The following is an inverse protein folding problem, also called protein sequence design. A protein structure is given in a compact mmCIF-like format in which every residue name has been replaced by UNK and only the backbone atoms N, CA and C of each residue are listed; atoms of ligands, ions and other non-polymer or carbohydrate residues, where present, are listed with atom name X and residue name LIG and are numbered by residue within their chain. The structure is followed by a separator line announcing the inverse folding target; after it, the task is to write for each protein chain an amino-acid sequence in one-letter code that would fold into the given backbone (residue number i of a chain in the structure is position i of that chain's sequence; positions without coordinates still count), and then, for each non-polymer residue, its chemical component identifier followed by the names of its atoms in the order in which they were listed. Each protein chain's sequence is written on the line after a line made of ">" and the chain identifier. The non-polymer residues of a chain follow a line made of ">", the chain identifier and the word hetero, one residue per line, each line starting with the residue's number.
data_IF_075469587514
#
_entry.id   IF_075469587514
#
_cell.length_a   1.000
_cell.length_b   1.000
_cell.length_c   1.000
_cell.angle_alpha   90.00
_cell.angle_beta   90.00
_cell.angle_gamma   90.00
#
_symmetry.space_group_name_H-M   'P 1'
#
loop_
_entity.id
_entity.type
_entity.pdbx_description
1 polymer ?
#
# COMPACT_ATOMS: atom_id res chain seq x y z
N UNK A 1 -7.31 -10.35 21.72
CA UNK A 1 -5.48 -10.09 22.02
C UNK A 1 -5.66 -8.98 22.25
N UNK A 2 -4.39 -8.35 23.02
CA UNK A 2 -4.15 -6.91 23.69
C UNK A 2 -3.86 -6.59 22.30
N UNK A 3 -3.49 -5.24 22.11
CA UNK A 3 -3.50 -4.46 20.94
C UNK A 3 -2.10 -3.54 21.59
N UNK A 4 -0.62 -3.80 20.52
CA UNK A 4 0.60 -3.10 21.05
C UNK A 4 0.43 -1.70 21.45
N UNK A 5 -0.32 -0.93 20.51
CA UNK A 5 -0.16 0.75 21.05
C UNK A 5 -1.81 1.15 21.85
N UNK A 6 -1.24 2.51 22.55
CA UNK A 6 -2.19 3.39 23.24
C UNK A 6 -3.43 3.53 22.21
N UNK A 7 -4.85 2.97 22.10
CA UNK A 7 -6.02 3.28 21.92
C UNK A 7 -6.68 4.48 21.82
N UNK A 8 -6.26 5.23 23.56
CA UNK A 8 -6.84 6.33 23.88
C UNK A 8 -5.85 7.46 22.71
N UNK A 9 -4.71 7.21 22.77
CA UNK A 9 -3.72 8.16 22.34
C UNK A 9 -3.89 8.03 20.93
N UNK A 10 -4.22 6.82 19.89
CA UNK A 10 -4.58 6.56 18.66
C UNK A 10 -6.22 7.77 18.17
N UNK A 11 -7.23 7.32 19.09
CA UNK A 11 -8.34 8.33 19.31
C UNK A 11 -7.79 9.53 19.26
N UNK A 12 -6.92 9.98 19.89
CA UNK A 12 -6.69 11.93 20.29
C UNK A 12 -6.23 12.10 19.21
N UNK A 13 -5.09 11.27 18.50
CA UNK A 13 -4.20 11.52 17.25
C UNK A 13 -5.37 12.27 16.46
N UNK A 14 -6.34 11.04 16.09
CA UNK A 14 -7.39 11.16 14.81
C UNK A 14 -8.38 12.31 14.99
N UNK A 15 -8.45 13.12 16.51
CA UNK A 15 -9.06 14.48 16.96
C UNK A 15 -8.46 15.19 16.60
N UNK A 16 -6.63 15.36 17.13
CA UNK A 16 -6.22 16.23 16.68
C UNK A 16 -5.85 16.48 14.98
N UNK A 17 -5.62 15.58 14.17
CA UNK A 17 -4.93 15.48 13.23
C UNK A 17 -6.71 16.31 12.03
N UNK A 18 -8.00 15.67 12.72
CA UNK A 18 -9.15 16.16 12.16
C UNK A 18 -9.38 17.77 12.19
N UNK A 19 -9.09 18.24 13.40
CA UNK A 19 -8.82 19.84 14.13
C UNK A 19 -7.98 20.32 12.86
N UNK A 20 -7.00 19.45 12.84
CA UNK A 20 -6.20 20.72 12.22
C UNK A 20 -6.15 20.68 10.31
N UNK A 21 -7.20 19.35 10.23
CA UNK A 21 -8.03 19.61 8.58
C UNK A 21 -8.73 20.64 8.37
N UNK A 22 -10.04 20.82 9.46
CA UNK A 22 -11.20 21.93 9.41
C UNK A 22 -10.43 23.43 9.75
N UNK A 23 -9.30 23.58 10.79
CA UNK A 23 -8.81 24.58 10.90
C UNK A 23 -7.87 24.73 8.88
N UNK A 24 -6.96 24.29 8.74
CA UNK A 24 -7.18 24.34 6.95
C UNK A 24 -7.96 24.54 6.25
N UNK A 25 -8.85 24.44 6.88
CA UNK A 25 -10.86 24.85 5.64
C UNK A 25 -11.10 26.24 6.20
N UNK A 26 -9.86 26.89 7.16
CA UNK A 26 -10.80 27.93 7.82
C UNK A 26 -12.06 27.67 9.00
N UNK A 27 -12.39 26.71 9.28
CA UNK A 27 -13.73 26.06 10.11
C UNK A 27 -13.80 26.48 11.39
N UNK A 28 -11.81 26.03 12.15
CA UNK A 28 -11.67 26.69 12.93
C UNK A 28 -10.57 27.86 13.46
N UNK A 29 -10.76 28.26 14.69
CA UNK A 29 -9.61 29.53 14.51
C UNK A 29 -8.28 28.41 15.15
N UNK A 30 -7.17 29.04 15.40
CA UNK A 30 -5.60 29.07 16.07
C UNK A 30 -6.00 28.66 17.43
N UNK A 31 -6.61 29.52 17.81
CA UNK A 31 -6.70 29.19 19.36
C UNK A 31 -7.80 27.57 19.61
N UNK A 32 -9.09 27.82 18.99
CA UNK A 32 -9.62 26.37 18.78
C UNK A 32 -9.09 24.83 18.46
N UNK A 33 -7.84 24.88 17.76
CA UNK A 33 -6.81 23.72 17.24
C UNK A 33 -6.01 23.82 18.29
N UNK A 34 -5.30 24.97 19.11
CA UNK A 34 -4.74 24.41 20.46
C UNK A 34 -5.20 23.98 21.62
N UNK A 35 -6.64 24.63 22.00
CA UNK A 35 -7.38 23.96 22.68
C UNK A 35 -7.50 22.57 22.32
N UNK A 36 -7.83 21.97 21.20
CA UNK A 36 -7.95 20.35 20.90
C UNK A 36 -6.86 19.94 21.14
N UNK A 37 -5.45 20.29 20.81
CA UNK A 37 -4.44 19.70 21.34
C UNK A 37 -4.26 19.58 22.63
N UNK A 38 -4.57 20.68 23.23
CA UNK A 38 -4.40 20.47 25.04
C UNK A 38 -5.35 19.93 25.26
N UNK A 39 -6.35 19.71 25.22
CA UNK A 39 -7.83 18.39 25.84
C UNK A 39 -7.54 17.41 25.01
N UNK A 40 -7.07 16.79 24.03
CA UNK A 40 -6.68 15.27 23.67
C UNK A 40 -5.25 15.12 23.37
N UNK A 41 -4.25 15.16 24.42
CA UNK A 41 -2.95 15.03 24.14
C UNK A 41 -2.53 13.51 23.73
N UNK A 42 -1.70 13.35 22.63
CA UNK A 42 -1.09 12.18 22.56
C UNK A 42 0.19 12.81 22.50
N UNK A 43 1.00 11.31 23.06
CA UNK A 43 2.32 10.96 23.39
C UNK A 43 3.26 10.21 22.95
N UNK A 44 2.63 9.77 21.39
CA UNK A 44 3.92 8.98 20.44
C UNK A 44 4.94 9.74 20.25
N UNK A 45 6.15 9.09 20.06
CA UNK A 45 6.91 9.51 19.40
C UNK A 45 6.68 9.34 18.07
N UNK A 46 6.83 10.54 17.38
CA UNK A 46 6.51 10.45 15.81
C UNK A 46 7.53 11.45 14.57
N UNK A 47 8.44 10.58 14.44
CA UNK A 47 9.59 11.48 13.52
C UNK A 47 9.00 12.18 12.53
N UNK A 48 9.55 12.85 11.81
CA UNK A 48 9.88 13.31 10.49
C UNK A 48 9.94 11.91 9.34
N UNK A 49 9.77 12.38 8.16
CA UNK A 49 9.71 10.96 7.60
C UNK A 49 11.09 10.66 6.65
N UNK A 50 12.32 11.35 6.75
CA UNK A 50 13.41 11.70 6.97
C UNK A 50 13.96 10.83 8.04
N UNK A 51 14.05 10.78 9.33
CA UNK A 51 14.11 10.52 10.16
C UNK A 51 13.95 9.27 10.73
N UNK A 52 12.51 8.86 10.60
CA UNK A 52 11.81 7.59 9.82
C UNK A 52 12.20 6.90 9.63
N UNK A 53 12.71 6.99 8.07
CA UNK A 53 13.25 5.90 7.45
C UNK A 53 14.75 5.78 7.91
N UNK A 54 15.19 6.89 8.18
CA UNK A 54 16.63 6.45 8.93
C UNK A 54 16.86 5.90 9.85
N UNK A 55 15.51 5.59 10.98
CA UNK A 55 16.02 5.15 12.35
C UNK A 55 15.40 3.53 11.76
N UNK A 56 14.40 3.54 10.59
CA UNK A 56 14.33 1.83 10.33
C UNK A 56 14.98 1.40 9.29
N UNK A 57 16.33 1.96 9.16
CA UNK A 57 17.03 1.31 8.07
C UNK A 57 18.31 1.02 9.16
N UNK A 58 19.12 1.85 10.56
CA UNK A 58 19.58 1.70 11.40
C UNK A 58 18.87 0.35 12.64
N UNK A 59 17.49 0.34 12.36
CA UNK A 59 17.28 -0.55 13.41
C UNK A 59 17.11 -1.99 12.88
N UNK A 60 17.06 -1.83 11.35
CA UNK A 60 17.17 -3.09 10.28
C UNK A 60 18.92 -3.62 10.65
N UNK A 61 19.51 -2.23 10.34
CA UNK A 61 21.02 -2.90 10.62
C UNK A 61 21.40 -3.92 12.12
N UNK A 62 21.12 -3.02 12.86
CA UNK A 62 20.89 -3.45 14.14
C UNK A 62 20.50 -5.05 14.62
N UNK A 63 19.30 -5.24 14.04
CA UNK A 63 18.70 -6.44 13.62
C UNK A 63 19.70 -7.66 12.78
N UNK A 64 20.58 -7.17 11.85
CA UNK A 64 20.86 -7.86 11.22
C UNK A 64 22.45 -8.22 11.70
N UNK A 65 22.97 -7.42 12.55
CA UNK A 65 24.17 -7.51 13.13
C UNK A 65 23.84 -8.56 14.66
N UNK A 66 22.67 -8.78 15.35
CA UNK A 66 22.55 -9.30 16.24
C UNK A 66 22.09 -10.54 15.93
N UNK A 67 21.15 -10.56 14.64
CA UNK A 67 21.37 -12.45 13.95
C UNK A 67 23.04 -13.01 13.75
N UNK A 68 23.41 -11.83 13.29
CA UNK A 68 24.82 -12.39 12.71
C UNK A 68 25.57 -12.42 13.81
N UNK A 69 25.61 -11.66 14.80
CA UNK A 69 26.15 -12.02 15.96
C UNK A 69 26.09 -13.21 17.24
N UNK A 70 24.80 -13.75 17.19
CA UNK A 70 23.80 -15.12 17.30
C UNK A 70 24.73 -16.21 16.30
N UNK A 71 24.66 -15.87 15.26
CA UNK A 71 24.98 -17.46 14.04
C UNK A 71 26.67 -17.71 14.21
N UNK A 72 27.49 -16.58 15.14
CA UNK A 72 29.16 -16.80 15.17
C UNK A 72 28.98 -17.76 16.19
N UNK A 73 27.88 -18.20 17.30
CA UNK A 73 28.21 -19.20 18.44
C UNK A 73 27.88 -20.46 17.77
N UNK A 74 27.29 -20.76 16.74
CA UNK A 74 26.36 -22.06 16.44
C UNK A 74 26.88 -21.80 14.35
N UNK A 75 28.18 -21.57 14.52
CA UNK A 75 28.59 -21.32 13.46
C UNK A 75 29.49 -22.85 13.03
N UNK A 76 30.20 -23.26 13.78
CA UNK A 76 30.81 -25.10 13.93
C UNK A 76 29.61 -26.40 13.80
N UNK A 77 28.10 -25.54 14.10
CA UNK A 77 27.28 -26.77 14.30
C UNK A 77 26.67 -26.63 13.31
N UNK A 78 27.11 -25.70 11.70
CA UNK A 78 25.93 -25.56 11.11
C UNK A 78 25.08 -26.71 10.50
N UNK A 79 24.15 -26.60 10.76
CA UNK A 79 23.05 -27.76 9.99
C UNK A 79 21.63 -26.52 10.25
N UNK A 80 20.59 -27.13 9.34
CA UNK A 80 18.96 -26.76 8.80
C UNK A 80 18.59 -26.19 10.51
N UNK A 81 18.41 -27.60 11.21
CA UNK A 81 17.83 -27.38 12.73
C UNK A 81 18.41 -25.87 13.34
N UNK A 82 20.19 -26.17 13.01
CA UNK A 82 20.66 -25.05 14.01
C UNK A 82 20.61 -23.64 13.85
N UNK A 83 20.19 -23.73 12.15
CA UNK A 83 19.99 -21.94 11.81
C UNK A 83 18.33 -22.00 12.36
N UNK A 84 17.55 -22.82 12.37
CA UNK A 84 16.08 -22.27 12.75
C UNK A 84 16.10 -22.07 13.97
N UNK A 85 16.93 -22.93 14.57
CA UNK A 85 17.02 -22.24 16.46
C UNK A 85 17.22 -21.25 16.36
N UNK A 86 18.41 -20.57 16.01
CA UNK A 86 19.09 -19.49 16.14
C UNK A 86 18.15 -18.42 15.95
N UNK A 87 17.10 -18.36 14.42
CA UNK A 87 16.25 -17.81 13.66
C UNK A 87 15.33 -17.50 14.64
N UNK A 88 14.69 -18.82 15.65
CA UNK A 88 13.59 -18.55 16.27
C UNK A 88 14.00 -18.11 17.69
N UNK A 89 15.01 -18.12 18.14
CA UNK A 89 15.36 -16.90 19.56
C UNK A 89 16.22 -15.98 18.77
N UNK A 90 16.40 -15.14 17.99
CA UNK A 90 16.08 -14.22 17.15
C UNK A 90 15.26 -13.51 17.26
N UNK A 91 13.71 -14.27 16.86
CA UNK A 91 12.63 -13.73 16.55
C UNK A 91 12.36 -13.52 17.71
N UNK A 92 12.48 -14.61 19.11
CA UNK A 92 11.76 -13.80 20.20
C UNK A 92 12.31 -12.64 20.72
N UNK A 93 13.66 -12.40 20.67
CA UNK A 93 14.46 -11.07 21.12
C UNK A 93 14.00 -9.67 20.58
N UNK A 94 13.83 -10.17 18.81
CA UNK A 94 13.14 -8.70 18.40
C UNK A 94 11.90 -8.66 18.82
N UNK A 95 10.68 -9.44 18.84
CA UNK A 95 9.02 -9.32 19.53
C UNK A 95 9.07 -8.64 21.18
N UNK A 96 10.34 -8.94 21.63
CA UNK A 96 10.77 -8.80 23.26
C UNK A 96 10.87 -7.41 23.14
N UNK A 97 11.65 -6.59 22.09
CA UNK A 97 12.75 -5.67 22.10
C UNK A 97 11.71 -4.96 21.70
N UNK A 98 10.38 -5.05 20.65
CA UNK A 98 9.99 -4.50 19.88
C UNK A 98 8.81 -3.92 20.94
N UNK A 99 8.40 -4.93 21.93
CA UNK A 99 6.83 -4.54 22.96
C UNK A 99 7.33 -3.73 23.80
N UNK A 100 9.02 -4.15 24.30
CA UNK A 100 9.91 -3.37 25.17
C UNK A 100 9.72 -1.46 24.93
N UNK A 101 9.93 -1.39 23.95
CA UNK A 101 10.07 0.16 23.30
C UNK A 101 9.01 0.50 22.67
N UNK A 102 8.25 0.07 22.57
CA UNK A 102 7.25 0.49 22.24
C UNK A 102 6.65 0.85 23.35
N UNK A 103 5.95 0.44 24.89
CA UNK A 103 6.12 0.72 26.05
C UNK A 103 6.81 1.83 26.50
N UNK A 104 7.85 1.88 26.48
CA UNK A 104 9.20 2.75 27.06
C UNK A 104 9.29 3.77 26.56
N UNK A 105 9.42 3.71 24.97
CA UNK A 105 9.79 5.01 24.34
C UNK A 105 8.65 5.68 23.46
N UNK A 106 7.28 4.68 23.63
CA UNK A 106 5.72 5.49 23.53
C UNK A 106 6.07 5.33 21.83
N UNK A 107 6.69 4.46 20.87
CA UNK A 107 6.74 4.40 19.56
C UNK A 107 5.39 4.09 18.76
N UNK A 108 5.43 4.69 17.86
CA UNK A 108 3.89 4.56 17.13
C UNK A 108 4.67 4.57 15.31
N UNK A 109 4.66 3.65 14.91
CA UNK A 109 5.14 3.50 13.32
C UNK A 109 6.40 4.70 13.45
N UNK A 110 7.51 4.30 13.94
CA UNK A 110 8.89 5.49 14.27
C UNK A 110 9.92 5.14 13.40
N UNK A 111 9.30 3.63 12.96
CA UNK A 111 10.52 3.47 11.74
C UNK A 111 11.39 2.16 12.79
N UNK A 112 11.73 2.21 14.10
CA UNK A 112 12.34 1.52 14.90
C UNK A 112 11.61 0.31 14.84
N UNK A 113 10.13 0.66 15.58
CA UNK A 113 9.28 -0.55 15.90
C UNK A 113 8.97 -1.28 14.46
N UNK A 114 8.86 -0.72 13.32
CA UNK A 114 8.75 -1.06 12.07
C UNK A 114 9.99 -2.32 11.49
N UNK A 115 11.24 -1.89 12.19
CA UNK A 115 12.41 -2.66 11.37
C UNK A 115 12.50 -3.95 12.42
N UNK A 116 12.12 -3.59 14.17
CA UNK A 116 11.58 -5.20 14.39
C UNK A 116 10.73 -5.60 14.20
N UNK A 117 9.75 -5.86 13.90
CA UNK A 117 8.34 -6.32 13.59
C UNK A 117 8.77 -6.75 12.43
N UNK A 118 9.66 -6.27 11.28
CA UNK A 118 9.96 -6.73 10.09
C UNK A 118 10.73 -8.27 10.46
N UNK A 119 11.73 -7.62 10.75
CA UNK A 119 12.95 -8.44 11.46
C UNK A 119 12.34 -9.85 12.04
N UNK A 120 11.42 -9.71 13.45
CA UNK A 120 10.76 -10.58 14.30
C UNK A 120 10.35 -11.29 13.28
N UNK A 121 8.98 -10.98 12.14
CA UNK A 121 8.32 -11.83 10.85
C UNK A 121 9.47 -12.50 10.21
N UNK A 122 10.34 -11.86 9.74
CA UNK A 122 11.61 -12.57 8.79
C UNK A 122 12.22 -13.56 9.29
N UNK A 123 12.37 -13.30 10.62
CA UNK A 123 13.37 -14.97 11.69
C UNK A 123 12.27 -15.54 12.44
N UNK A 124 11.23 -15.76 12.19
CA UNK A 124 9.41 -16.30 12.51
C UNK A 124 9.56 -17.22 11.74
N UNK A 125 9.68 -16.59 10.26
CA UNK A 125 10.03 -17.03 8.61
C UNK A 125 10.54 -18.47 8.31
N UNK A 126 12.11 -17.87 8.52
CA UNK A 126 13.35 -18.76 8.31
C UNK A 126 13.21 -19.96 8.58
N UNK A 127 12.93 -20.37 9.92
CA UNK A 127 12.19 -21.93 10.28
C UNK A 127 10.93 -22.39 9.12
N UNK A 128 10.15 -21.81 8.71
CA UNK A 128 9.28 -22.03 8.16
C UNK A 128 9.97 -22.56 6.84
N UNK A 129 10.62 -22.09 6.58
CA UNK A 129 11.45 -22.23 4.95
C UNK A 129 12.48 -23.48 5.07
N UNK A 130 13.18 -23.51 6.31
CA UNK A 130 13.78 -24.57 6.20
C UNK A 130 13.42 -25.82 6.50
N UNK A 131 12.54 -25.93 7.54
CA UNK A 131 12.10 -27.23 8.24
C UNK A 131 10.76 -27.72 7.41
N UNK A 132 10.57 -27.03 6.57
CA UNK A 132 9.20 -27.27 5.46
C UNK A 132 9.68 -27.43 3.86
N UNK A 133 10.92 -27.62 3.98
CA UNK A 133 11.54 -27.63 2.32
C UNK A 133 10.92 -28.56 1.54
N UNK A 134 10.51 -28.44 0.40
CA UNK A 134 9.58 -29.17 -0.34
C UNK A 134 8.29 -29.03 0.04
N UNK A 135 7.76 -28.88 0.68
CA UNK A 135 6.80 -28.75 0.94
C UNK A 135 5.49 -27.72 -0.11
N UNK A 136 4.30 -27.81 -0.52
CA UNK A 136 3.48 -27.02 -1.54
C UNK A 136 3.54 -26.12 -1.23
N UNK A 137 3.47 -24.50 -2.27
CA UNK A 137 3.21 -23.49 -2.08
C UNK A 137 2.31 -22.97 -0.99
N UNK A 138 0.61 -23.63 -0.58
CA UNK A 138 -0.03 -23.57 -0.25
C UNK A 138 0.23 -23.13 1.13
N UNK A 139 0.86 -24.45 1.64
CA UNK A 139 1.64 -24.44 3.06
C UNK A 139 2.24 -23.43 3.38
N UNK A 140 3.39 -22.71 3.15
CA UNK A 140 4.20 -21.65 3.19
C UNK A 140 2.77 -20.55 3.35
N UNK A 141 2.16 -20.29 2.24
CA UNK A 141 0.76 -18.84 1.93
C UNK A 141 0.12 -19.20 3.67
N UNK A 142 0.03 -20.49 4.04
CA UNK A 142 -0.98 -20.78 5.38
C UNK A 142 -0.12 -20.79 6.76
N UNK A 143 1.36 -20.43 6.92
CA UNK A 143 2.28 -20.51 7.55
C UNK A 143 2.16 -18.84 8.02
N UNK A 144 2.40 -18.65 6.82
CA UNK A 144 2.74 -16.80 6.61
C UNK A 144 1.25 -16.08 7.41
N UNK A 145 0.21 -16.48 6.81
CA UNK A 145 -1.03 -16.44 7.61
C UNK A 145 -1.11 -16.33 8.39
N UNK A 146 -0.93 -17.30 9.62
CA UNK A 146 -1.29 -17.44 10.56
C UNK A 146 0.31 -16.08 11.01
N UNK A 147 1.33 -16.18 11.22
CA UNK A 147 2.21 -15.43 11.56
C UNK A 147 1.77 -13.58 11.63
N UNK A 148 1.83 -13.41 10.29
CA UNK A 148 1.50 -12.56 9.45
C UNK A 148 -0.29 -11.34 10.47
N UNK A 149 -1.42 -12.88 10.07
CA UNK A 149 -2.13 -12.25 10.87
C UNK A 149 -2.10 -11.81 12.58
N UNK A 150 -1.41 -12.40 13.13
CA UNK A 150 -0.84 -12.11 14.65
C UNK A 150 -0.24 -10.58 14.96
N UNK A 151 0.53 -10.42 13.67
CA UNK A 151 1.01 -9.31 13.35
C UNK A 151 -0.05 -7.89 13.30
N UNK A 152 -0.47 -8.22 12.54
CA UNK A 152 -1.36 -7.39 11.96
C UNK A 152 -2.53 -6.83 12.99
N UNK A 153 -3.05 -8.06 13.46
CA UNK A 153 -4.10 -7.63 14.55
C UNK A 153 -3.60 -7.15 15.91
N UNK A 154 -2.13 -7.15 15.95
CA UNK A 154 -1.70 -6.73 17.33
C UNK A 154 -0.75 -5.39 17.11
N UNK A 155 -0.50 -4.94 16.07
CA UNK A 155 0.45 -3.46 15.59
C UNK A 155 -0.51 -2.76 14.25
N UNK A 156 -1.63 -3.73 13.64
CA UNK A 156 -2.12 -2.89 12.91
C UNK A 156 -1.35 -2.48 11.42
N UNK A 157 -0.15 -2.91 11.13
CA UNK A 157 0.80 -2.30 10.54
C UNK A 157 0.24 -2.58 8.58
N UNK A 158 0.96 -2.07 8.39
CA UNK A 158 0.26 -1.77 6.33
C UNK A 158 0.80 -2.51 5.64
N UNK A 159 2.39 -3.23 5.96
CA UNK A 159 2.85 -4.36 4.89
C UNK A 159 2.88 -5.86 5.53
N UNK A 160 2.51 -5.58 6.48
CA UNK A 160 1.90 -6.71 7.50
C UNK A 160 0.16 -7.53 6.98
N UNK A 161 -0.68 -6.04 6.73
CA UNK A 161 -1.81 -6.07 6.37
C UNK A 161 -1.64 -6.84 5.17
N UNK A 162 -0.85 -5.88 4.24
CA UNK A 162 -0.82 -6.29 2.65
C UNK A 162 -0.12 -7.95 2.39
N UNK A 163 1.14 -8.21 3.05
CA UNK A 163 1.04 -9.70 3.60
C UNK A 163 0.31 -10.93 3.37
N UNK A 164 -0.67 -10.55 4.34
CA UNK A 164 -1.87 -11.19 4.83
C UNK A 164 -2.84 -11.07 3.79
N UNK A 165 -2.82 -9.96 3.02
CA UNK A 165 -3.93 -10.01 1.63
C UNK A 165 -3.61 -10.74 0.54
N UNK A 166 -1.61 -10.65 0.91
CA UNK A 166 -1.31 -11.40 -0.65
C UNK A 166 -1.41 -13.03 -0.39
N UNK A 167 -1.01 -13.31 0.67
CA UNK A 167 -1.04 -14.60 1.67
C UNK A 167 -2.31 -15.80 0.88
N UNK A 168 -3.21 -14.64 1.60
CA UNK A 168 -4.85 -15.08 1.31
C UNK A 168 -5.09 -15.45 -0.13
N UNK A 169 -4.64 -14.01 -0.94
CA UNK A 169 -5.07 -14.36 -2.40
C UNK A 169 -4.54 -15.82 -2.95
N UNK A 170 -2.99 -16.00 -2.99
CA UNK A 170 -2.07 -16.82 -3.01
C UNK A 170 -2.24 -18.04 -3.09
N UNK A 171 -3.26 -18.00 -1.74
CA UNK A 171 -3.36 -19.40 -1.01
C UNK A 171 -4.68 -19.92 -1.94
N UNK A 172 -5.57 -19.01 -1.90
CA UNK A 172 -6.55 -19.57 -2.66
C UNK A 172 -6.29 -20.14 -4.44
N UNK A 173 -5.60 -18.81 -4.85
CA UNK A 173 -5.07 -19.04 -6.70
C UNK A 173 -4.26 -20.66 -6.28
N UNK A 174 -3.25 -21.06 -5.54
CA UNK A 174 -2.60 -22.34 -5.54
C UNK A 174 -3.65 -23.36 -5.05
N UNK A 175 -4.72 -23.20 -4.43
CA UNK A 175 -5.84 -24.43 -4.40
C UNK A 175 -6.68 -24.47 -5.60
N UNK A 176 -6.73 -23.37 -6.53
CA UNK A 176 -7.34 -23.54 -7.32
C UNK A 176 -6.88 -23.84 -8.55
N UNK A 177 -5.85 -24.09 -8.86
CA UNK A 177 -4.84 -24.08 -10.15
C UNK A 177 -3.91 -25.78 -10.12
N UNK A 178 -4.49 -26.00 -8.91
CA UNK A 178 -4.52 -27.76 -8.49
C UNK A 178 -5.68 -28.68 -9.50
N UNK A 179 -6.57 -28.27 -9.94
CA UNK A 179 -7.82 -28.64 -11.28
C UNK A 179 -7.71 -27.92 -12.24
N UNK A 180 -7.93 -28.57 -13.59
CA UNK A 180 -7.94 -27.78 -14.52
C UNK A 180 -9.24 -26.54 -14.50
N UNK A 181 -10.33 -27.22 -14.02
CA UNK A 181 -11.66 -26.63 -14.35
C UNK A 181 -11.03 -24.91 -12.68
N UNK A 182 -10.53 -25.03 -12.28
CA UNK A 182 -10.29 -24.03 -11.09
C UNK A 182 -9.58 -23.39 -11.51
N UNK A 183 -8.52 -23.52 -13.22
CA UNK A 183 -7.88 -22.58 -13.65
C UNK A 183 -8.75 -21.63 -14.13
N UNK A 184 -10.22 -22.55 -15.20
CA UNK A 184 -10.81 -21.64 -15.88
C UNK A 184 -12.38 -20.71 -14.75
N UNK A 185 -12.34 -21.30 -13.55
CA UNK A 185 -12.96 -20.43 -12.79
C UNK A 185 -12.14 -19.71 -11.70
N UNK A 186 -10.47 -19.55 -11.57
CA UNK A 186 -10.20 -19.01 -10.95
C UNK A 186 -10.07 -17.23 -10.62
N UNK A 187 -10.87 -15.92 -12.14
CA UNK A 187 -11.11 -15.25 -12.05
C UNK A 187 -12.29 -14.81 -11.27
N UNK A 188 -13.13 -15.68 -11.15
CA UNK A 188 -14.52 -15.70 -10.51
C UNK A 188 -14.57 -16.13 -8.73
N UNK A 189 -13.69 -16.96 -8.63
CA UNK A 189 -12.94 -17.17 -6.84
C UNK A 189 -12.60 -15.92 -5.97
N UNK A 190 -11.49 -15.24 -7.38
CA UNK A 190 -10.84 -14.05 -6.58
C UNK A 190 -11.72 -12.72 -6.58
N UNK A 191 -12.49 -12.41 -7.42
CA UNK A 191 -13.55 -11.93 -7.11
C UNK A 191 -14.33 -11.76 -6.10
N UNK A 192 -14.80 -13.36 -6.11
CA UNK A 192 -15.80 -13.88 -4.62
C UNK A 192 -15.38 -13.49 -3.33
N UNK A 193 -13.91 -14.00 -3.24
CA UNK A 193 -13.45 -13.98 -2.39
C UNK A 193 -12.81 -12.40 -1.96
N UNK A 194 -12.54 -11.30 -2.83
CA UNK A 194 -12.76 -9.96 -2.70
C UNK A 194 -13.45 -9.38 -2.17
N UNK A 195 -14.99 -9.49 -3.06
CA UNK A 195 -16.35 -9.01 -2.49
C UNK A 195 -16.54 -9.53 -0.57
N UNK A 196 -16.26 -11.01 -0.57
CA UNK A 196 -16.07 -11.54 1.01
C UNK A 196 -15.54 -10.40 2.17
N UNK A 197 -14.08 -10.51 1.53
CA UNK A 197 -13.10 -9.72 2.03
C UNK A 197 -13.32 -8.13 2.50
N UNK A 198 -14.17 -7.58 1.25
CA UNK A 198 -14.45 -6.14 1.20
C UNK A 198 -15.60 -6.09 2.43
N UNK A 199 -16.15 -6.67 2.53
CA UNK A 199 -17.82 -7.05 3.15
C UNK A 199 -17.13 -7.19 4.55
N UNK A 200 -16.60 -7.73 4.75
CA UNK A 200 -16.06 -8.28 6.52
C UNK A 200 -15.16 -6.95 6.66
N UNK A 201 -14.29 -6.65 5.60
CA UNK A 201 -13.76 -5.27 6.54
C UNK A 201 -14.28 -3.96 6.77
N UNK A 202 -15.27 -3.97 6.08
CA UNK A 202 -16.54 -3.28 5.72
C UNK A 202 -17.05 -2.90 7.46
N UNK A 203 -17.14 -3.83 8.07
CA UNK A 203 -17.77 -4.12 9.10
C UNK A 203 -16.82 -3.95 10.41
N UNK A 204 -15.43 -3.44 10.32
CA UNK A 204 -14.88 -2.79 11.18
C UNK A 204 -14.50 -1.57 11.32
N UNK A 205 -15.34 -1.21 12.97
CA UNK A 205 -15.61 0.01 13.14
C UNK A 205 -14.46 0.41 14.17
N UNK A 206 -13.20 0.03 14.56
CA UNK A 206 -12.31 0.18 15.23
C UNK A 206 -11.29 0.87 14.76
N UNK A 207 -11.04 2.27 15.18
CA UNK A 207 -10.03 3.10 14.74
C UNK A 207 -8.63 2.63 14.40
N UNK A 208 -7.97 2.28 15.16
CA UNK A 208 -6.55 1.17 15.56
C UNK A 208 -6.80 0.77 13.83
N UNK A 209 -7.31 0.21 13.42
CA UNK A 209 -7.65 -0.52 12.12
C UNK A 209 -7.84 0.31 11.13
N UNK A 210 -7.82 1.73 11.41
CA UNK A 210 -8.35 2.86 9.74
C UNK A 210 -7.39 2.58 8.56
N UNK A 211 -6.13 2.46 8.86
CA UNK A 211 -5.02 2.34 7.63
C UNK A 211 -5.29 1.23 6.89
N UNK A 212 -5.60 0.12 7.56
CA UNK A 212 -5.45 -1.35 7.18
C UNK A 212 -7.01 -1.66 6.71
N UNK A 213 -7.70 -1.47 7.36
CA UNK A 213 -8.72 -1.54 6.57
C UNK A 213 -9.00 -0.67 5.42
N UNK A 214 -8.17 0.86 5.27
CA UNK A 214 -8.41 1.50 3.86
C UNK A 214 -7.65 0.64 2.93
N UNK A 215 -6.41 0.56 3.36
CA UNK A 215 -5.44 -0.55 2.28
C UNK A 215 -6.17 -2.04 2.23
N UNK A 216 -6.62 -2.89 2.81
CA UNK A 216 -7.76 -3.64 2.36
C UNK A 216 -8.71 -3.52 1.40
N UNK A 217 -9.71 -2.33 1.84
CA UNK A 217 -10.62 -2.22 0.62
C UNK A 217 -10.11 -2.04 -0.70
N UNK A 218 -9.19 -1.26 -0.78
CA UNK A 218 -8.52 -0.78 -2.04
C UNK A 218 -8.23 -1.50 -2.97
N UNK A 219 -7.27 -2.58 -2.29
CA UNK A 219 -6.64 -4.06 -2.71
C UNK A 219 -7.66 -5.00 -3.11
N UNK A 220 -8.84 -4.89 -2.37
CA UNK A 220 -9.71 -5.71 -2.59
C UNK A 220 -10.47 -5.38 -4.29
N UNK A 221 -11.08 -3.48 -4.29
CA UNK A 221 -11.40 -3.27 -5.37
C UNK A 221 -10.85 -3.62 -6.59
N UNK A 222 -9.52 -3.64 -6.36
CA UNK A 222 -8.22 -3.50 -7.38
C UNK A 222 -8.34 -5.04 -7.93
N UNK A 223 -8.40 -6.12 -6.83
CA UNK A 223 -8.50 -7.82 -7.60
C UNK A 223 -9.62 -8.15 -7.74
N UNK A 224 -10.61 -7.25 -7.33
CA UNK A 224 -12.50 -7.60 -8.13
C UNK A 224 -12.42 -7.36 -9.25
N UNK A 225 -11.85 -6.02 -9.90
CA UNK A 225 -11.53 -5.55 -11.26
C UNK A 225 -10.92 -6.25 -12.11
N UNK A 226 -9.46 -6.93 -11.19
CA UNK A 226 -8.67 -7.25 -12.71
C UNK A 226 -9.21 -8.75 -12.60
N UNK A 227 -9.85 -9.59 -11.82
CA UNK A 227 -10.47 -11.01 -12.01
C UNK A 227 -11.89 -10.71 -12.81
N UNK A 228 -12.42 -9.26 -12.88
CA UNK A 228 -13.46 -9.25 -14.41
C UNK A 228 -12.52 -8.44 -15.32
N UNK A 229 -11.81 -8.34 -15.70
CA UNK A 229 -10.95 -7.42 -16.76
C UNK A 229 -10.56 -8.01 -17.56
N UNK A 230 -11.15 -8.07 -19.12
CA UNK A 230 -10.88 -8.96 -20.33
C UNK A 230 -9.19 -9.51 -20.24
N UNK A 231 -8.35 -8.62 -20.25
CA UNK A 231 -7.30 -7.96 -20.62
C UNK A 231 -6.48 -9.48 -20.09
N UNK A 232 -6.49 -9.12 -18.59
CA UNK A 232 -6.47 -10.23 -17.52
C UNK A 232 -6.74 -11.42 -17.41
N UNK A 233 -7.82 -11.69 -17.50
CA UNK A 233 -8.56 -13.05 -18.00
C UNK A 233 -7.99 -13.65 -19.00
N UNK A 234 -8.35 -13.14 -20.10
CA UNK A 234 -7.89 -13.80 -21.55
C UNK A 234 -6.36 -14.00 -21.46
N UNK A 235 -5.23 -13.18 -21.17
CA UNK A 235 -3.87 -13.22 -20.87
C UNK A 235 -3.33 -13.98 -19.52
N UNK A 236 -3.89 -13.72 -18.66
CA UNK A 236 -3.77 -15.15 -17.60
C UNK A 236 -4.12 -16.22 -17.52
N UNK A 237 -5.21 -16.89 -18.77
CA UNK A 237 -5.75 -18.02 -18.98
C UNK A 237 -4.80 -18.56 -19.72
N UNK A 238 -4.35 -17.75 -20.94
CA UNK A 238 -3.23 -18.83 -21.75
C UNK A 238 -1.57 -18.70 -20.97
N UNK A 239 -1.68 -17.89 -20.09
CA UNK A 239 0.38 -18.18 -19.27
C UNK A 239 -0.32 -19.22 -18.28
N UNK A 240 -1.19 -19.40 -17.62
CA UNK A 240 -1.56 -20.33 -16.81
C UNK A 240 -1.58 -21.35 -17.48
N UNK A 241 -2.22 -21.57 -18.63
CA UNK A 241 -1.92 -22.61 -19.53
C UNK A 241 -0.90 -23.04 -20.33
N UNK A 242 0.24 -22.69 -20.18
CA UNK A 242 1.60 -22.47 -20.68
C UNK A 242 0.80 -22.32 -22.75
N UNK A 243 0.35 -21.47 -22.84
CA UNK A 243 -0.20 -21.58 -24.26
C UNK A 243 0.98 -20.29 -24.82
N UNK A 244 2.26 -20.84 -25.78
CA UNK A 244 3.23 -19.93 -26.20
C UNK A 244 2.67 -19.86 -27.07
N UNK A 245 1.96 -18.97 -27.69
CA UNK A 245 0.84 -18.66 -28.77
C UNK A 245 1.08 -17.22 -29.29
N UNK A 246 1.91 -16.74 -30.22
CA UNK A 246 1.70 -15.01 -30.33
C UNK A 246 0.37 -14.28 -30.25
N UNK A 247 -0.61 -14.98 -30.49
CA UNK A 247 -2.15 -14.58 -29.73
C UNK A 247 -2.68 -15.47 -29.10
N UNK A 248 -2.95 -14.71 -27.70
CA UNK A 248 -3.68 -15.80 -27.22
C UNK A 248 -5.09 -16.46 -27.31
N UNK A 249 -5.69 -17.44 -26.96
CA UNK A 249 -7.02 -17.89 -27.93
C UNK A 249 -8.37 -16.71 -27.21
N UNK A 250 -9.29 -17.24 -27.60
CA UNK A 250 -10.42 -16.40 -27.47
C UNK A 250 -10.80 -17.31 -25.79
N UNK A 251 -10.95 -16.82 -24.90
CA UNK A 251 -11.92 -17.01 -23.49
C UNK A 251 -13.32 -17.47 -23.52
N UNK A 252 -13.91 -18.39 -23.03
CA UNK A 252 -15.50 -18.56 -23.18
C UNK A 252 -15.59 -17.32 -21.75
N UNK A 253 -17.24 -17.15 -22.22
CA UNK A 253 -18.26 -15.78 -21.89
C UNK A 253 -16.87 -14.69 -22.35
N UNK A 254 -16.35 -13.89 -22.77
CA UNK A 254 -15.95 -12.86 -23.29
C UNK A 254 -16.86 -11.60 -23.29
N UNK A 255 -17.90 -11.91 -23.77
CA UNK A 255 -18.84 -11.01 -23.22
C UNK A 255 -19.16 -10.66 -21.95
N UNK A 256 -18.93 -11.08 -20.79
CA UNK A 256 -19.41 -11.07 -20.02
C UNK A 256 -17.87 -10.37 -19.37
N UNK A 257 -16.65 -10.80 -19.84
CA UNK A 257 -15.45 -9.89 -18.99
C UNK A 257 -15.65 -8.17 -19.91
N UNK A 258 -16.15 -8.33 -21.19
CA UNK A 258 -16.31 -6.93 -22.02
C UNK A 258 -16.77 -6.32 -20.95
N UNK A 259 -18.29 -6.97 -20.71
CA UNK A 259 -19.03 -6.00 -19.39
C UNK A 259 -18.96 -5.71 -18.38
N UNK A 260 -18.00 -7.17 -17.51
CA UNK A 260 -17.41 -6.63 -16.45
C UNK A 260 -16.01 -5.32 -16.89
N UNK A 261 -15.30 -5.14 -17.60
CA UNK A 261 -13.96 -4.35 -17.66
C UNK A 261 -14.89 -2.80 -18.19
N UNK A 262 -16.29 -2.68 -18.21
CA UNK A 262 -16.57 -1.22 -18.69
C UNK A 262 -17.78 -1.59 -17.53
N UNK A 263 -18.26 -2.27 -16.77
CA UNK A 263 -19.43 -2.01 -15.98
C UNK A 263 -18.92 -1.53 -14.48
N UNK A 264 -18.07 -2.75 -14.06
CA UNK A 264 -17.05 -2.53 -12.50
C UNK A 264 -16.71 -0.81 -12.31
N UNK A 265 -15.51 -0.77 -13.23
CA UNK A 265 -14.76 1.37 -13.12
C UNK A 265 -16.47 1.81 -12.91
N UNK A 266 -16.96 1.63 -14.01
CA UNK A 266 -18.24 3.15 -13.88
C UNK A 266 -19.10 2.76 -12.63
N UNK A 267 -20.09 1.74 -12.16
CA UNK A 267 -20.31 1.15 -10.91
C UNK A 267 -19.10 2.33 -9.96
N UNK A 268 -17.99 1.72 -9.47
CA UNK A 268 -17.11 2.61 -8.66
C UNK A 268 -17.04 4.01 -8.84
N UNK A 269 -17.15 4.70 -9.86
CA UNK A 269 -17.20 6.03 -10.22
C UNK A 269 -18.47 6.48 -9.52
N UNK A 270 -19.55 6.18 -10.11
CA UNK A 270 -20.60 6.35 -9.99
C UNK A 270 -20.98 6.32 -8.20
N UNK A 271 -20.29 4.83 -7.46
CA UNK A 271 -20.61 5.09 -6.33
C UNK A 271 -19.83 5.93 -4.84
N UNK A 272 -18.66 6.10 -5.44
CA UNK A 272 -17.87 7.13 -5.17
C UNK A 272 -18.17 8.59 -5.23
N UNK A 273 -19.00 8.84 -6.35
CA UNK A 273 -19.99 10.12 -6.21
C UNK A 273 -20.51 10.36 -5.56
N UNK A 274 -21.63 9.13 -5.77
CA UNK A 274 -23.08 8.74 -4.52
C UNK A 274 -23.00 9.10 -3.60
N UNK A 275 -21.79 8.67 -2.81
CA UNK A 275 -21.91 8.46 -1.36
C UNK A 275 -20.46 9.29 -1.25
N UNK A 276 -19.74 9.97 -1.99
CA UNK A 276 -18.86 10.81 -1.48
C UNK A 276 -17.44 10.24 -0.90
N UNK A 277 -17.68 9.04 -1.07
CA UNK A 277 -15.99 7.81 -1.12
C UNK A 277 -15.38 8.25 -2.28
N UNK A 278 -14.29 8.62 -1.46
CA UNK A 278 -12.68 8.83 -2.13
C UNK A 278 -12.20 7.92 -2.44
N UNK A 279 -12.08 6.53 -2.09
CA UNK A 279 -11.50 5.56 -2.29
C UNK A 279 -12.38 4.84 -3.48
N UNK A 280 -13.41 4.87 -3.79
CA UNK A 280 -14.33 4.48 -4.78
C UNK A 280 -14.24 5.46 -5.87
N UNK A 281 -13.94 6.47 -5.47
CA UNK A 281 -13.73 7.27 -6.73
C UNK A 281 -12.20 7.39 -7.33
N UNK A 282 -11.13 7.01 -6.77
CA UNK A 282 -9.86 7.36 -7.18
C UNK A 282 -9.90 5.35 -7.71
N UNK A 283 -10.10 4.58 -7.22
CA UNK A 283 -9.72 3.73 -7.86
C UNK A 283 -10.45 3.05 -8.90
N UNK A 284 -11.78 3.76 -8.52
CA UNK A 284 -12.58 3.72 -10.12
C UNK A 284 -12.14 4.31 -11.53
N UNK A 285 -11.23 5.64 -10.97
CA UNK A 285 -11.18 6.23 -12.12
C UNK A 285 -9.82 5.46 -12.87
N UNK A 286 -8.61 4.71 -11.81
CA UNK A 286 -7.42 4.02 -12.28
C UNK A 286 -8.19 2.73 -12.84
N UNK A 287 -8.90 2.10 -12.45
CA UNK A 287 -9.70 0.99 -12.96
C UNK A 287 -10.13 1.41 -14.55
N UNK A 288 -10.93 2.75 -14.57
CA UNK A 288 -11.26 3.07 -16.16
C UNK A 288 -10.26 3.48 -17.04
N UNK A 289 -9.50 4.07 -16.35
CA UNK A 289 -8.17 3.92 -17.01
C UNK A 289 -7.49 3.08 -17.86
N UNK A 290 -7.73 1.88 -17.03
CA UNK A 290 -6.96 0.68 -17.34
C UNK A 290 -7.85 -0.37 -18.22
N UNK A 291 -9.27 0.05 -18.01
CA UNK A 291 -10.65 -0.80 -19.29
C UNK A 291 -10.16 0.51 -20.82
N UNK A 292 -10.06 1.36 -20.61
CA UNK A 292 -9.58 2.06 -21.91
C UNK A 292 -8.04 1.31 -22.51
N UNK A 293 -7.35 1.11 -21.60
CA UNK A 293 -6.23 0.42 -22.08
C UNK A 293 -6.61 -1.29 -22.51
N UNK A 294 -7.27 -2.09 -22.22
CA UNK A 294 -8.17 -3.14 -22.09
C UNK A 294 -8.51 -3.10 -23.44
N UNK A 295 -9.60 -2.04 -23.92
CA UNK A 295 -10.05 -1.64 -25.57
C UNK A 295 -9.22 -1.34 -25.96
N UNK A 296 -8.53 -0.80 -25.98
CA UNK A 296 -7.47 -0.28 -26.86
C UNK A 296 -6.39 -1.24 -27.70
N UNK A 297 -5.85 -2.21 -26.40
CA UNK A 297 -5.04 -2.97 -26.81
C UNK A 297 -5.84 -4.46 -28.11
N UNK A 298 -6.96 -4.37 -27.87
CA UNK A 298 -7.86 -5.24 -28.78
C UNK A 298 -9.03 -4.58 -30.00
N UNK A 299 -9.31 -3.34 -29.53
CA UNK A 299 -9.97 -2.61 -31.05
C UNK A 299 -9.69 -1.26 -31.62
N UNK A 300 -8.32 -0.71 -31.29
CA UNK A 300 -7.95 0.21 -31.49
C UNK A 300 -7.46 0.27 -33.13
N UNK A 301 -7.82 0.75 -34.00
CA UNK A 301 -6.69 0.96 -35.59
C UNK A 301 -6.02 2.40 -35.30
N UNK A 302 -5.82 3.12 -34.05
CA UNK A 302 -5.08 4.35 -34.51
C UNK A 302 -3.46 4.01 -33.96
N UNK A 303 -2.68 4.67 -34.11
CA UNK A 303 -1.36 4.84 -33.61
C UNK A 303 -0.96 5.37 -32.24
N UNK A 304 -0.12 4.62 -31.35
CA UNK A 304 0.37 4.88 -30.38
C UNK A 304 0.43 6.52 -29.98
N UNK A 305 0.97 7.23 -30.93
CA UNK A 305 0.49 8.49 -30.76
C UNK A 305 -0.19 9.31 -31.10
N UNK A 306 -1.29 9.05 -31.83
CA UNK A 306 -2.77 9.58 -31.81
C UNK A 306 -3.01 9.66 -31.01
N UNK A 307 -3.41 7.96 -30.17
CA UNK A 307 -4.05 7.86 -28.97
C UNK A 307 -3.80 8.36 -27.80
N UNK A 308 -2.51 8.84 -27.99
CA UNK A 308 -2.17 9.47 -26.55
C UNK A 308 -2.75 11.04 -26.99
N UNK A 309 -2.60 11.28 -27.91
CA UNK A 309 -2.89 13.33 -28.33
C UNK A 309 -4.85 13.02 -27.94
N UNK A 310 -5.34 12.11 -28.53
CA UNK A 310 -6.76 11.93 -28.12
C UNK A 310 -7.08 11.84 -26.24
N UNK A 311 -6.43 10.87 -26.06
CA UNK A 311 -6.87 10.48 -24.90
C UNK A 311 -6.25 11.71 -24.04
N UNK A 312 -4.64 12.70 -24.01
CA UNK A 312 -4.55 13.58 -23.61
C UNK A 312 -5.91 14.92 -23.48
N UNK A 313 -6.40 15.20 -24.99
CA UNK A 313 -6.87 15.97 -25.29
C UNK A 313 -8.23 15.75 -24.49
N UNK A 314 -9.31 14.85 -24.52
CA UNK A 314 -9.99 14.31 -23.54
C UNK A 314 -9.83 14.20 -22.27
N UNK A 315 -8.87 14.04 -21.51
CA UNK A 315 -8.67 14.45 -19.80
C UNK A 315 -8.52 15.86 -19.88
N UNK A 316 -7.86 16.32 -20.69
CA UNK A 316 -7.42 17.97 -20.23
C UNK A 316 -9.00 18.63 -20.57
N UNK A 317 -9.92 18.45 -21.19
CA UNK A 317 -11.27 18.95 -21.76
C UNK A 317 -12.13 18.40 -20.45
N UNK A 318 -12.15 16.78 -20.52
CA UNK A 318 -12.87 16.45 -18.67
C UNK A 318 -12.75 17.22 -17.61
N UNK A 319 -11.48 17.21 -17.46
CA UNK A 319 -10.91 17.90 -15.70
C UNK A 319 -11.29 19.30 -15.99
N UNK A 320 -10.93 19.70 -17.21
CA UNK A 320 -11.53 21.77 -16.90
C UNK A 320 -13.12 21.49 -16.97
N UNK A 321 -14.03 20.72 -17.66
CA UNK A 321 -15.27 20.47 -17.69
C UNK A 321 -15.85 20.65 -16.25
N UNK A 322 -14.91 19.48 -15.72
CA UNK A 322 -15.38 19.32 -14.04
C UNK A 322 -15.18 20.35 -13.43
N UNK A 323 -13.97 20.83 -13.06
CA UNK A 323 -13.60 21.87 -12.84
C UNK A 323 -14.16 23.34 -12.74
N UNK A 324 -14.52 23.87 -13.96
CA UNK A 324 -16.14 24.52 -14.30
C UNK A 324 -16.93 24.13 -13.57
N UNK A 325 -17.38 23.18 -13.73
CA UNK A 325 -18.71 22.74 -13.32
C UNK A 325 -19.04 22.54 -11.66
N UNK A 326 -18.18 21.81 -11.29
CA UNK A 326 -17.78 22.02 -9.45
C UNK A 326 -17.71 23.06 -8.77
N UNK A 327 -17.40 24.17 -9.55
CA UNK A 327 -16.55 25.44 -9.06
C UNK A 327 -17.27 25.86 -7.85
N UNK A 328 -19.06 25.87 -8.41
CA UNK A 328 -19.92 26.70 -7.87
C UNK A 328 -20.49 24.57 -6.73
N UNK A 329 -20.16 24.43 -5.83
CA UNK A 329 -20.17 23.01 -4.92
C UNK A 329 -21.90 22.70 -5.44
N UNK A 330 -22.02 21.69 -5.87
CA UNK A 330 -23.43 20.86 -6.58
C UNK A 330 -22.96 19.24 -5.85
N UNK A 331 -24.21 18.99 -5.40
CA UNK A 331 -24.67 17.90 -5.03
C UNK A 331 -23.38 17.37 -3.71
N UNK A 332 -23.01 18.04 -3.33
CA UNK A 332 -21.78 17.85 -2.03
C UNK A 332 -20.70 17.97 -2.35
N UNK A 333 -20.19 17.98 -3.70
CA UNK A 333 -18.68 17.87 -4.48
C UNK A 333 -18.48 19.48 -4.77
N UNK A 334 -17.45 19.23 -4.88
CA UNK A 334 -16.46 20.94 -4.46
C UNK A 334 -15.20 20.66 -5.79
N UNK A 335 -14.72 21.66 -6.19
CA UNK A 335 -13.52 21.59 -6.87
C UNK A 335 -12.33 22.18 -5.66
N UNK A 336 -12.53 22.65 -4.52
CA UNK A 336 -12.22 22.98 -3.62
C UNK A 336 -11.10 22.29 -2.92
N UNK A 337 -9.68 22.48 -2.86
CA UNK A 337 -8.61 21.51 -2.49
C UNK A 337 -9.16 21.43 -0.78
N UNK A 338 -8.85 20.01 -0.86
CA UNK A 338 -8.68 19.76 0.48
C UNK A 338 -7.81 20.05 1.20
N UNK A 339 -7.40 20.50 2.01
CA UNK A 339 -6.14 21.17 2.91
C UNK A 339 -4.49 20.94 2.36
N UNK A 340 -3.61 20.69 2.86
CA UNK A 340 -1.91 21.08 1.91
C UNK A 340 -2.17 20.30 1.19
N UNK A 341 -1.12 19.80 -0.01
CA UNK A 341 -1.23 19.36 -0.97
C UNK A 341 0.06 18.74 -0.63
N UNK A 342 -0.17 16.81 -0.25
CA UNK A 342 1.21 15.86 0.33
C UNK A 342 1.51 15.79 -0.83
N UNK A 343 1.69 15.71 -1.63
CA UNK A 343 2.07 15.23 -3.22
C UNK A 343 2.87 16.40 -4.22
N UNK A 344 2.47 17.76 -3.68
CA UNK A 344 2.94 18.99 -4.46
C UNK A 344 4.38 19.22 -4.59
N UNK A 345 5.43 18.37 -3.77
CA UNK A 345 6.65 18.22 -3.75
C UNK A 345 6.88 17.16 -4.86
N UNK A 346 5.81 16.14 -4.52
CA UNK A 346 6.31 14.80 -5.76
C UNK A 346 5.60 15.32 -7.22
N UNK A 347 4.68 15.95 -7.27
CA UNK A 347 4.32 17.08 -8.51
C UNK A 347 5.42 18.02 -8.94
N UNK A 348 5.92 18.47 -8.43
CA UNK A 348 6.87 19.59 -8.35
C UNK A 348 7.81 18.91 -9.26
N UNK A 349 8.62 17.77 -8.49
CA UNK A 349 9.58 17.02 -8.78
C UNK A 349 9.42 16.29 -10.35
N UNK A 350 8.64 15.87 -10.46
CA UNK A 350 7.55 15.01 -11.94
C UNK A 350 7.89 16.19 -13.04
N UNK A 351 7.30 16.99 -12.94
CA UNK A 351 7.35 18.51 -13.56
C UNK A 351 8.84 19.05 -13.72
N UNK A 352 9.44 18.79 -12.76
CA UNK A 352 10.91 19.38 -13.07
C UNK A 352 11.49 18.32 -14.00
N UNK A 353 11.64 17.02 -13.47
CA UNK A 353 12.28 15.96 -13.78
C UNK A 353 11.92 15.52 -15.99
N UNK A 354 10.58 16.03 -16.01
CA UNK A 354 10.12 15.98 -17.11
C UNK A 354 10.68 17.22 -18.07
N UNK A 355 10.25 18.36 -17.62
CA UNK A 355 10.00 19.87 -18.80
C UNK A 355 11.77 20.03 -18.59
N UNK A 356 12.57 19.37 -17.96
CA UNK A 356 14.08 19.97 -17.31
C UNK A 356 13.95 21.37 -16.80
N UNK A 357 12.79 21.63 -15.88
CA UNK A 357 12.85 23.33 -15.37
C UNK A 357 13.45 22.62 -13.83
N UNK A 358 13.87 23.20 -13.38
CA UNK A 358 14.05 22.90 -11.66
C UNK A 358 12.88 24.12 -11.73
N UNK A 359 12.37 23.65 -10.22
CA UNK A 359 11.19 24.73 -9.42
C UNK A 359 12.34 26.02 -9.17
N UNK A 360 11.93 27.41 -9.76
CA UNK A 360 11.77 28.32 -9.09
C UNK A 360 11.99 28.06 -7.60
N UNK A 361 12.70 28.46 -6.60
CA UNK A 361 12.61 27.99 -5.74
C UNK A 361 12.29 29.74 -4.71
N UNK A 362 11.30 30.30 -4.44
CA UNK A 362 11.41 31.55 -3.68
C UNK A 362 12.66 31.11 -2.57
N UNK A 363 13.35 31.65 -2.86
CA UNK A 363 14.83 31.44 -2.29
C UNK A 363 15.03 31.38 -0.79
N UNK A 364 15.29 29.97 -0.40
CA UNK A 364 16.17 29.41 0.81
C UNK A 364 17.79 30.44 0.96
N UNK A 365 17.76 31.15 1.33
CA UNK A 365 18.73 32.21 1.39
C UNK A 365 19.42 31.22 2.78
N UNK A 366 20.62 30.41 2.22
CA UNK A 366 21.29 29.77 3.00
C UNK A 366 21.84 30.57 3.82
N UNK A 367 21.93 31.37 5.11
CA UNK A 367 22.13 32.29 5.67
C UNK A 367 24.25 32.03 5.59
N UNK A 368 24.30 33.55 5.33
CA UNK A 368 25.96 33.71 4.92
C UNK A 368 27.28 33.01 5.71
N UNK A 369 27.52 31.66 5.47
CA UNK A 369 28.86 31.08 5.85
C UNK A 369 29.65 30.38 4.79
N UNK A 370 30.85 31.21 4.90
CA UNK A 370 31.79 30.48 3.82
C UNK A 370 32.23 29.37 4.24
N UNK A 371 31.78 28.69 3.14
CA UNK A 371 32.24 26.84 3.20
C UNK A 371 33.05 26.98 2.21
N UNK A 372 34.70 27.30 2.24
CA UNK A 372 35.46 26.92 1.25
C UNK A 372 35.17 25.84 0.21
N UNK A 373 35.64 26.23 -0.59
CA UNK A 373 35.62 24.61 -1.81
C UNK A 373 37.00 24.25 -1.96
N UNK A 374 36.59 23.01 -1.48
CA UNK A 374 37.53 22.09 -1.60
C UNK A 374 37.67 21.20 -3.51
N UNK A 375 38.19 22.01 -4.00
CA UNK A 375 38.50 21.76 -5.32
C UNK A 375 39.67 20.95 -5.36
N UNK A 376 39.66 19.62 -5.80
CA UNK A 376 40.77 18.80 -6.18
C UNK A 376 40.76 18.54 -7.71
N UNK A 377 42.08 19.89 -8.41
CA UNK A 377 41.89 20.06 -9.30
C UNK A 377 43.54 19.45 -9.90
N UNK A 378 43.79 18.75 -10.24
CA UNK A 378 44.88 18.52 -10.96
C UNK A 378 46.38 19.08 -10.67
N UNK A 379 47.01 18.91 -10.37
CA UNK A 379 48.81 18.95 -11.38
C UNK A 379 50.08 18.07 -10.97
N UNK A 380 50.24 17.64 -11.97
CA UNK A 380 51.82 16.66 -12.66
C UNK A 380 51.29 15.44 -12.68
#
# INVERSE_FOLDING_TARGET
>A
MRKAYNITWIENLHIVQTAAKWKSKNLLTSEQEALVKTKFPEHFYRPGLFVKSGLFIFGLIGCSFFAGFLSIFVADMASENTFSVVSLIAAVAYFFFLEHLIKNNKLYHSGIDNALLYAGIGAAMTPVFLLFEGAGFAVYCMLALIILTVATLRYADLLTTLGCFLALFALVGDLMMKFPIGKALLPFALMILSAIVFSQVRLIRNIYYQECKMLLQGLCMVVFYLGGNYFIVREGNAMLNELHLPISPQIDFAPLFYLFTTAIPIGYIFFGLKKHDRLFLIIGLFCFGFSIYTYRHYFSPLTPAQELLVAGALLITIAASAIKYLHTPKFGLSDEQDGRRKLANLEAILVAQNLGQTPAEKGFEFGGGNFGGGGAGEVY
#
